data_IF_349827997210
#
_entry.id   IF_349827997210
#
_cell.length_a   1.000
_cell.length_b   1.000
_cell.length_c   1.000
_cell.angle_alpha   90.00
_cell.angle_beta   90.00
_cell.angle_gamma   90.00
#
_symmetry.space_group_name_H-M   'P 1'
#
loop_
_entity.id
_entity.type
_entity.pdbx_description
1 polymer ?
#
# COMPACT_ATOMS: atom_id res chain seq x y z
N UNK A 1 25.02 -27.72 -7.42
CA UNK A 1 23.80 -27.72 -7.65
C UNK A 1 23.05 -26.32 -6.82
N UNK A 2 22.09 -25.84 -7.35
CA UNK A 2 21.47 -24.74 -6.71
C UNK A 2 20.44 -25.70 -5.94
N UNK A 3 20.52 -25.47 -4.50
CA UNK A 3 19.49 -25.75 -3.72
C UNK A 3 17.66 -25.39 -4.44
N UNK A 4 17.04 -26.18 -4.53
CA UNK A 4 15.40 -25.99 -4.80
C UNK A 4 15.45 -24.59 -3.80
N UNK A 5 14.91 -23.77 -3.62
CA UNK A 5 14.31 -22.54 -3.78
C UNK A 5 13.26 -22.45 -2.85
N UNK A 6 13.09 -23.32 -1.60
CA UNK A 6 11.64 -23.69 -0.77
C UNK A 6 11.04 -21.99 -0.65
N UNK A 7 10.14 -22.29 -1.31
CA UNK A 7 8.88 -21.25 -1.29
C UNK A 7 8.48 -21.18 -0.26
N UNK A 8 8.13 -19.84 0.50
CA UNK A 8 7.14 -20.11 1.67
C UNK A 8 5.03 -20.33 1.19
N UNK A 9 5.23 -21.33 1.65
CA UNK A 9 3.65 -21.80 2.04
C UNK A 9 2.75 -21.26 2.98
N UNK A 10 3.35 -20.27 4.13
CA UNK A 10 2.64 -19.61 5.02
C UNK A 10 2.97 -17.95 5.00
N UNK A 11 1.82 -17.33 4.22
CA UNK A 11 2.09 -16.04 4.29
C UNK A 11 1.29 -15.23 5.23
N UNK A 12 1.94 -14.42 5.86
CA UNK A 12 1.46 -13.32 6.90
C UNK A 12 1.81 -11.93 6.58
N UNK A 13 0.82 -11.01 7.25
CA UNK A 13 0.98 -9.55 7.15
C UNK A 13 1.15 -8.92 8.36
N UNK A 14 1.35 -7.64 8.39
CA UNK A 14 1.79 -6.80 9.77
C UNK A 14 2.40 -5.35 9.46
N UNK A 15 2.53 -5.07 10.48
CA UNK A 15 2.75 -3.36 10.62
C UNK A 15 3.99 -3.26 11.72
N UNK A 16 4.99 -2.46 11.62
CA UNK A 16 5.49 -0.91 12.24
C UNK A 16 4.58 -0.08 12.39
N UNK A 17 3.58 -0.42 13.79
CA UNK A 17 1.92 0.53 14.05
C UNK A 17 3.21 1.80 14.62
N UNK A 18 3.01 3.36 14.41
CA UNK A 18 3.68 4.07 15.15
C UNK A 18 2.58 5.24 15.51
N UNK A 19 3.13 5.79 16.51
CA UNK A 19 2.36 7.26 16.48
C UNK A 19 3.61 8.90 16.76
N UNK A 20 3.27 9.34 16.68
CA UNK A 20 4.18 10.74 17.03
C UNK A 20 4.01 10.63 18.59
N UNK A 21 5.53 10.89 19.24
CA UNK A 21 6.29 10.94 20.24
C UNK A 21 6.50 12.46 20.34
N UNK A 22 7.24 12.83 21.75
CA UNK A 22 8.05 13.81 21.76
C UNK A 22 9.14 14.37 20.97
N UNK A 23 9.60 12.90 21.02
CA UNK A 23 11.16 13.09 20.48
C UNK A 23 11.22 12.49 19.38
N UNK A 24 9.90 11.69 18.49
CA UNK A 24 9.87 11.17 17.30
C UNK A 24 9.05 9.97 17.32
N UNK A 25 9.14 9.58 16.23
CA UNK A 25 7.96 8.24 16.65
C UNK A 25 8.18 7.33 17.55
N UNK A 26 7.11 7.11 18.32
CA UNK A 26 6.88 5.75 19.00
C UNK A 26 6.22 4.79 18.46
N UNK A 27 6.89 3.64 18.66
CA UNK A 27 6.44 2.44 17.85
C UNK A 27 5.63 1.05 18.88
N UNK A 28 4.63 0.71 18.29
CA UNK A 28 3.76 -0.62 19.30
C UNK A 28 4.65 -1.13 19.45
N UNK A 29 4.56 -2.37 20.74
CA UNK A 29 5.45 -3.89 20.64
C UNK A 29 3.97 -4.70 21.47
N UNK A 30 3.72 -5.60 21.02
CA UNK A 30 2.45 -6.26 21.62
C UNK A 30 3.43 -7.59 22.28
N UNK A 31 2.69 -7.81 23.66
CA UNK A 31 3.19 -8.96 24.32
C UNK A 31 2.14 -10.15 24.18
N UNK A 32 2.94 -11.24 23.96
CA UNK A 32 2.15 -11.98 23.69
C UNK A 32 1.78 -13.68 24.26
N UNK A 33 1.29 -13.93 25.35
CA UNK A 33 1.45 -14.29 26.44
C UNK A 33 1.75 -16.11 26.41
N UNK A 34 1.04 -16.73 24.92
CA UNK A 34 1.29 -18.02 24.66
C UNK A 34 2.60 -18.52 24.42
N UNK A 35 3.81 -17.11 24.14
CA UNK A 35 4.88 -17.65 23.01
C UNK A 35 5.83 -17.11 24.38
N UNK A 36 5.12 -16.05 25.26
CA UNK A 36 5.84 -15.42 25.84
C UNK A 36 7.14 -14.07 24.97
N UNK A 37 6.65 -13.76 24.57
CA UNK A 37 7.30 -12.86 23.74
C UNK A 37 7.14 -11.42 23.38
N UNK A 38 7.70 -10.33 22.79
CA UNK A 38 7.33 -9.28 22.52
C UNK A 38 7.75 -9.16 20.90
N UNK A 39 6.95 -8.36 19.80
CA UNK A 39 6.88 -8.38 18.58
C UNK A 39 6.20 -7.18 18.12
N UNK A 40 6.76 -7.13 17.25
CA UNK A 40 5.10 -6.61 15.91
C UNK A 40 4.07 -7.19 15.46
N UNK A 41 2.84 -6.83 15.54
CA UNK A 41 1.93 -7.00 15.19
C UNK A 41 1.88 -7.59 14.41
N UNK A 42 1.13 -8.94 13.67
CA UNK A 42 1.19 -9.23 12.65
C UNK A 42 0.18 -10.78 12.44
N UNK A 43 -0.06 -10.85 11.40
CA UNK A 43 -0.68 -12.81 11.28
C UNK A 43 -0.89 -12.98 10.07
N UNK A 44 -1.69 -14.50 9.85
CA UNK A 44 -1.78 -15.18 8.40
C UNK A 44 -2.97 -14.61 7.96
N UNK A 45 -2.37 -14.21 6.58
CA UNK A 45 -4.04 -14.21 5.82
C UNK A 45 -4.84 -15.05 5.60
N UNK A 46 -5.93 -14.74 5.57
CA UNK A 46 -7.53 -15.53 5.77
C UNK A 46 -7.34 -15.51 4.00
N UNK A 47 -8.33 -16.75 3.77
CA UNK A 47 -8.44 -17.26 2.16
C UNK A 47 -8.83 -16.06 1.59
N UNK A 48 -8.19 -15.51 0.62
CA UNK A 48 -8.63 -14.68 -0.29
C UNK A 48 -8.35 -13.38 0.53
N UNK A 49 -7.68 -13.29 1.70
CA UNK A 49 -7.58 -11.99 1.72
C UNK A 49 -6.12 -11.27 0.48
N UNK A 50 -5.97 -10.05 1.30
CA UNK A 50 -4.57 -9.20 0.22
C UNK A 50 -3.69 -8.84 1.68
N UNK A 51 -2.38 -9.21 1.56
CA UNK A 51 -1.72 -9.08 2.46
C UNK A 51 -1.45 -7.67 3.30
N UNK A 52 -1.92 -6.19 2.02
CA UNK A 52 -2.53 -4.99 2.71
C UNK A 52 -3.57 -4.84 3.65
N UNK A 53 -4.29 -5.44 2.98
CA UNK A 53 -5.73 -5.78 3.93
C UNK A 53 -5.81 -6.25 5.28
N UNK A 54 -4.49 -8.01 5.31
CA UNK A 54 -4.55 -8.49 6.32
C UNK A 54 -3.94 -7.97 7.54
N UNK A 55 -2.92 -7.17 7.32
CA UNK A 55 -1.87 -6.10 7.86
C UNK A 55 -2.73 -5.14 8.25
N UNK A 56 -3.88 -4.29 8.23
CA UNK A 56 -4.89 -3.73 8.95
C UNK A 56 -5.42 -4.34 9.80
N UNK A 57 -5.62 -5.27 9.49
CA UNK A 57 -6.81 -6.60 10.51
C UNK A 57 -6.01 -6.67 11.53
N UNK A 58 -5.12 -7.65 11.22
CA UNK A 58 -4.16 -7.83 12.45
C UNK A 58 -3.61 -6.60 13.18
N UNK A 59 -3.51 -5.74 12.90
CA UNK A 59 -3.18 -4.73 13.79
C UNK A 59 -4.46 -4.14 14.58
N UNK A 60 -5.42 -4.19 14.12
CA UNK A 60 -6.76 -4.01 14.57
C UNK A 60 -7.24 -4.99 15.72
N UNK A 61 -7.15 -6.41 15.44
CA UNK A 61 -7.23 -7.73 15.76
C UNK A 61 -6.36 -7.16 17.21
N UNK A 62 -5.17 -7.23 17.17
CA UNK A 62 -4.11 -7.38 18.23
C UNK A 62 -3.91 -6.33 18.91
N UNK A 63 -4.07 -5.23 18.58
CA UNK A 63 -3.78 -3.89 19.37
C UNK A 63 -5.10 -2.86 19.65
N UNK A 64 -6.19 -3.05 18.65
CA UNK A 64 -7.47 -2.84 18.74
C UNK A 64 -7.25 -1.27 18.40
N UNK A 65 -6.30 -0.53 17.42
CA UNK A 65 -5.89 0.47 17.39
C UNK A 65 -6.29 0.41 16.11
N UNK A 66 -7.06 1.38 15.37
CA UNK A 66 -7.55 1.70 13.78
C UNK A 66 -6.00 2.27 13.20
N UNK A 67 -5.65 1.92 12.16
CA UNK A 67 -4.43 2.33 11.54
C UNK A 67 -4.52 2.86 9.85
N UNK A 68 -3.70 3.38 9.73
CA UNK A 68 -3.32 3.69 8.15
C UNK A 68 -2.23 3.32 7.90
N UNK A 69 -2.44 2.33 6.79
CA UNK A 69 -1.06 2.10 6.02
C UNK A 69 -0.16 3.37 5.47
N UNK A 70 1.01 3.32 5.35
CA UNK A 70 2.33 4.00 4.67
C UNK A 70 2.75 2.86 3.73
N UNK A 71 4.23 3.47 3.48
CA UNK A 71 5.53 2.52 2.73
C UNK A 71 5.32 1.04 2.99
N UNK A 72 5.40 0.51 2.17
CA UNK A 72 6.40 -1.03 2.74
C UNK A 72 7.65 -1.03 2.93
N UNK A 73 7.24 -1.67 3.88
CA UNK A 73 9.14 -2.07 4.27
C UNK A 73 9.95 -3.05 4.18
N UNK A 74 9.21 -4.19 3.36
CA UNK A 74 9.86 -5.06 2.71
C UNK A 74 8.93 -6.31 3.74
N UNK A 75 9.48 -7.67 3.43
CA UNK A 75 9.15 -8.67 3.94
C UNK A 75 10.58 -9.39 5.11
N UNK A 76 9.99 -10.75 5.57
CA UNK A 76 11.16 -11.50 6.62
C UNK A 76 10.55 -12.53 6.39
N UNK A 77 11.66 -13.84 5.81
CA UNK A 77 11.08 -15.13 5.94
C UNK A 77 12.21 -16.38 6.91
N UNK A 78 11.86 -17.03 7.20
CA UNK A 78 11.90 -17.74 8.58
C UNK A 78 11.36 -18.93 8.24
N UNK A 79 11.83 -20.31 8.78
CA UNK A 79 11.33 -21.63 8.84
C UNK A 79 10.21 -21.67 10.34
N UNK A 80 9.12 -22.22 10.38
CA UNK A 80 8.75 -22.56 11.50
C UNK A 80 9.10 -23.34 12.29
N UNK A 81 9.23 -23.41 13.68
CA UNK A 81 9.76 -24.52 14.34
C UNK A 81 8.96 -25.36 14.37
N UNK A 82 9.50 -26.80 14.31
CA UNK A 82 8.83 -28.67 13.91
C UNK A 82 8.37 -28.35 12.77
N UNK A 83 7.97 -27.70 11.71
CA UNK A 83 7.90 -28.04 10.54
C UNK A 83 8.68 -27.55 9.54
N UNK A 84 8.19 -28.50 8.32
CA UNK A 84 9.29 -28.18 7.11
C UNK A 84 8.54 -26.40 6.18
N UNK A 85 8.09 -25.46 6.90
CA UNK A 85 7.49 -24.89 6.35
C UNK A 85 8.48 -23.35 6.19
N UNK A 86 8.06 -22.50 5.43
CA UNK A 86 9.04 -21.17 5.48
C UNK A 86 7.67 -20.18 5.66
N UNK A 87 7.58 -19.55 6.49
CA UNK A 87 6.55 -18.18 6.45
C UNK A 87 7.00 -17.21 5.99
N UNK A 88 6.04 -16.41 5.48
CA UNK A 88 6.94 -15.12 4.71
C UNK A 88 5.76 -13.93 5.51
N UNK A 89 6.41 -12.99 5.98
CA UNK A 89 5.23 -12.15 6.15
C UNK A 89 6.10 -10.39 5.86
N UNK A 90 4.46 -10.02 5.05
CA UNK A 90 4.95 -8.60 4.52
C UNK A 90 4.95 -7.48 5.74
N UNK A 91 5.48 -6.41 5.63
CA UNK A 91 5.24 -5.28 6.85
C UNK A 91 5.33 -4.30 5.86
N UNK A 92 4.35 -2.90 6.41
CA UNK A 92 4.09 -1.79 6.18
C UNK A 92 4.62 -1.02 7.39
N UNK A 93 4.84 0.39 7.11
CA UNK A 93 4.18 1.66 8.11
C UNK A 93 3.11 1.23 8.39
N UNK A 94 2.30 1.73 9.49
CA UNK A 94 1.56 2.12 9.66
C UNK A 94 1.03 2.82 10.99
N UNK A 95 0.44 4.29 10.49
CA UNK A 95 0.16 5.26 11.65
C UNK A 95 -1.18 5.01 12.33
N UNK A 96 -0.97 4.66 13.84
CA UNK A 96 -2.07 5.13 14.80
C UNK A 96 -3.01 6.09 14.56
N UNK A 97 -4.25 5.58 14.69
CA UNK A 97 -5.52 6.87 15.06
C UNK A 97 -5.67 6.65 16.88
N UNK A 98 -6.56 7.77 16.87
CA UNK A 98 -7.16 7.76 18.14
C UNK A 98 -7.78 6.32 18.45
N UNK A 99 -7.63 5.70 19.63
CA UNK A 99 -8.38 4.45 20.36
C UNK A 99 -7.47 3.80 21.43
N UNK A 100 -8.32 2.96 21.97
CA UNK A 100 -7.54 2.24 23.36
C UNK A 100 -7.22 0.53 22.96
N UNK A 101 -6.17 0.45 23.38
CA UNK A 101 -5.85 -0.76 23.69
C UNK A 101 -6.79 -2.14 24.70
N UNK A 102 -7.27 -3.11 24.63
CA UNK A 102 -8.28 -3.74 25.05
C UNK A 102 -7.12 -5.35 25.10
N UNK A 103 -6.72 -5.96 26.08
CA UNK A 103 -6.20 -7.20 26.11
C UNK A 103 -7.09 -8.26 25.72
N UNK A 104 -6.72 -9.14 24.70
CA UNK A 104 -7.26 -10.23 24.19
C UNK A 104 -6.99 -11.54 24.22
N UNK A 105 -7.12 -12.67 23.66
CA UNK A 105 -7.08 -14.04 23.28
C UNK A 105 -5.42 -14.05 23.05
N UNK A 106 -5.08 -13.27 22.34
CA UNK A 106 -3.66 -13.45 21.78
C UNK A 106 -2.90 -12.18 22.41
N UNK A 107 -3.00 -11.36 22.73
CA UNK A 107 -2.29 -10.09 23.15
C UNK A 107 -2.55 -9.76 24.90
N UNK A 108 -1.99 -9.81 25.89
CA UNK A 108 -2.32 -8.89 27.09
C UNK A 108 -0.99 -7.96 27.42
N UNK A 109 -0.29 -7.45 26.62
CA UNK A 109 -0.10 -6.10 26.70
C UNK A 109 0.50 -5.65 25.65
N UNK A 110 0.40 -4.09 25.50
CA UNK A 110 0.87 -3.33 24.26
C UNK A 110 1.77 -2.46 25.11
N UNK A 111 2.88 -2.15 24.40
CA UNK A 111 3.55 -0.50 24.96
C UNK A 111 4.46 -0.12 23.97
N UNK A 112 4.30 1.18 24.11
CA UNK A 112 5.04 2.22 23.12
C UNK A 112 6.43 2.47 23.43
N UNK A 113 7.10 2.28 22.20
CA UNK A 113 8.81 2.81 22.62
C UNK A 113 8.95 3.58 21.92
N UNK A 114 10.24 4.82 21.81
CA UNK A 114 11.17 5.40 21.25
C UNK A 114 11.64 4.64 20.55
N UNK A 115 11.72 4.94 18.75
CA UNK A 115 12.30 4.23 17.95
C UNK A 115 13.92 3.98 18.27
N UNK A 116 14.24 4.71 19.17
CA UNK A 116 16.03 4.14 19.46
C UNK A 116 16.05 2.79 20.31
N UNK A 117 14.82 3.27 21.43
CA UNK A 117 14.88 1.76 22.08
C UNK A 117 13.84 0.85 21.80
N UNK A 118 13.11 0.49 20.71
CA UNK A 118 12.33 -0.46 20.34
C UNK A 118 13.20 -1.58 19.79
N UNK A 119 13.93 -1.57 19.60
CA UNK A 119 14.87 -2.84 19.13
C UNK A 119 15.42 -3.60 20.19
N UNK A 120 15.68 -3.28 21.85
CA UNK A 120 15.94 -3.82 22.89
C UNK A 120 14.89 -4.78 23.14
N UNK A 121 13.93 -4.19 23.33
CA UNK A 121 12.47 -4.95 23.67
C UNK A 121 12.15 -5.88 22.79
N UNK A 122 12.13 -6.36 21.43
CA UNK A 122 12.16 -6.85 20.58
C UNK A 122 12.49 -8.44 20.77
N UNK A 123 11.62 -9.51 20.79
CA UNK A 123 12.48 -10.67 21.32
C UNK A 123 12.82 -11.52 20.17
N UNK A 124 12.76 -11.07 18.61
CA UNK A 124 13.14 -11.85 17.81
C UNK A 124 13.96 -10.64 16.54
N UNK A 125 15.06 -11.36 16.43
CA UNK A 125 16.02 -10.85 15.24
C UNK A 125 15.47 -10.11 14.14
N UNK A 126 14.18 -11.44 13.45
CA UNK A 126 13.55 -10.24 12.15
C UNK A 126 12.84 -9.18 12.53
N UNK A 127 11.87 -9.16 13.85
CA UNK A 127 11.47 -7.89 13.79
C UNK A 127 12.11 -6.26 14.16
N UNK A 128 13.77 -6.52 14.70
CA UNK A 128 14.81 -5.85 14.63
C UNK A 128 14.84 -5.43 13.10
N UNK A 129 15.40 -6.61 12.16
CA UNK A 129 15.34 -6.01 10.87
C UNK A 129 13.74 -4.50 10.58
N UNK A 130 13.07 -5.56 10.24
CA UNK A 130 12.08 -4.57 10.01
C UNK A 130 12.11 -2.96 10.61
N UNK A 131 12.30 -3.02 11.77
CA UNK A 131 12.26 -1.93 12.40
C UNK A 131 13.73 -1.08 11.81
N UNK A 132 15.17 -1.34 11.62
CA UNK A 132 15.66 -0.77 10.78
C UNK A 132 15.18 -0.73 9.13
N UNK A 133 14.35 -1.39 8.75
CA UNK A 133 13.74 -1.34 7.64
C UNK A 133 13.01 0.53 7.54
N UNK A 134 12.46 0.06 8.72
CA UNK A 134 11.35 1.74 8.86
C UNK A 134 12.00 3.05 9.06
N UNK A 135 13.14 2.67 9.90
CA UNK A 135 14.00 4.28 10.31
C UNK A 135 15.20 4.67 8.91
N UNK A 136 14.83 3.51 8.01
CA UNK A 136 15.77 4.11 6.55
C UNK A 136 15.05 5.64 5.79
N UNK A 137 13.81 5.93 6.49
CA UNK A 137 12.87 7.21 5.86
C UNK A 137 12.20 7.74 6.72
N UNK A 138 11.24 9.11 6.49
CA UNK A 138 10.40 9.45 7.55
C UNK A 138 9.56 8.55 7.92
N UNK A 139 9.10 8.42 9.15
CA UNK A 139 8.40 7.69 9.83
C UNK A 139 6.61 8.01 8.84
N UNK A 140 6.23 9.67 8.96
CA UNK A 140 5.07 9.80 8.17
C UNK A 140 5.60 10.38 6.64
N UNK A 141 4.48 9.78 5.88
CA UNK A 141 5.14 10.31 4.21
C UNK A 141 3.78 10.51 3.73
N UNK A 142 4.10 11.78 3.04
CA UNK A 142 2.68 11.80 2.25
C UNK A 142 2.17 10.65 1.13
N UNK A 143 1.19 10.06 0.94
CA UNK A 143 0.70 9.46 -0.09
C UNK A 143 0.16 9.40 -1.37
N UNK A 144 0.04 8.96 -2.35
CA UNK A 144 -0.57 9.01 -3.38
C UNK A 144 -0.93 7.63 -4.05
N UNK A 145 -2.20 7.59 -4.52
CA UNK A 145 -2.32 6.05 -4.81
C UNK A 145 -2.91 5.87 -6.48
N UNK A 146 -1.85 5.49 -7.10
CA UNK A 146 -1.96 6.02 -8.62
C UNK A 146 -2.27 4.81 -9.29
N UNK A 147 -3.71 4.25 -9.65
CA UNK A 147 -4.40 3.32 -9.95
C UNK A 147 -4.67 3.06 -11.19
N UNK A 148 -4.18 2.28 -12.49
CA UNK A 148 -4.04 1.80 -13.18
C UNK A 148 -5.49 0.91 -13.73
N UNK A 149 -6.65 1.58 -14.33
CA UNK A 149 -8.41 1.28 -14.87
C UNK A 149 -8.38 0.34 -14.75
N UNK A 150 -9.26 -0.42 -14.58
CA UNK A 150 -9.76 -1.86 -14.65
C UNK A 150 -9.65 -2.71 -15.89
N UNK A 151 -10.19 -3.98 -16.21
CA UNK A 151 -10.38 -4.48 -17.11
C UNK A 151 -11.47 -4.19 -18.41
N UNK A 152 -11.51 -3.40 -19.32
CA UNK A 152 -12.03 -2.23 -20.22
C UNK A 152 -12.50 -3.46 -21.76
N UNK A 153 -12.16 -4.62 -21.91
CA UNK A 153 -12.62 -5.38 -22.88
C UNK A 153 -11.34 -4.81 -24.35
N UNK A 154 -11.33 -5.33 -25.36
CA UNK A 154 -10.30 -4.89 -26.19
C UNK A 154 -11.14 -3.45 -26.81
N UNK A 155 -10.05 -3.13 -27.36
CA UNK A 155 -10.82 -1.54 -28.44
C UNK A 155 -10.92 -1.56 -29.45
N UNK A 156 -10.66 -2.79 -30.19
CA UNK A 156 -11.06 -3.44 -31.36
C UNK A 156 -12.80 -3.77 -31.55
N UNK A 157 -12.97 -4.53 -30.12
CA UNK A 157 -14.30 -4.94 -30.11
C UNK A 157 -15.24 -3.68 -29.31
N UNK A 158 -15.16 -2.79 -29.68
CA UNK A 158 -15.65 -1.60 -29.26
C UNK A 158 -15.71 -0.59 -30.88
N UNK A 159 -17.50 -0.03 -30.83
CA UNK A 159 -17.34 0.41 -32.01
C UNK A 159 -17.99 2.01 -31.52
N UNK A 160 -17.90 2.09 -30.39
CA UNK A 160 -18.05 3.70 -29.86
C UNK A 160 -16.83 4.55 -29.78
N UNK A 161 -16.55 5.13 -29.72
CA UNK A 161 -15.46 6.87 -29.24
C UNK A 161 -15.29 5.44 -27.85
N UNK A 162 -13.43 5.59 -28.35
CA UNK A 162 -12.77 5.02 -26.75
C UNK A 162 -13.07 5.68 -25.58
N UNK A 163 -13.28 7.00 -25.48
CA UNK A 163 -13.52 7.19 -23.97
C UNK A 163 -14.86 7.09 -23.33
N UNK A 164 -16.05 6.61 -24.26
CA UNK A 164 -16.63 5.96 -23.73
C UNK A 164 -16.64 4.78 -23.29
N UNK A 165 -15.49 3.85 -24.01
CA UNK A 165 -15.83 2.22 -23.76
C UNK A 165 -15.87 1.97 -22.22
N UNK A 166 -16.75 1.06 -21.55
CA UNK A 166 -16.62 0.52 -20.33
C UNK A 166 -15.94 -0.54 -19.86
N UNK A 167 -16.08 -0.69 -18.28
CA UNK A 167 -15.34 -1.46 -17.91
C UNK A 167 -16.53 -2.85 -18.47
N UNK A 168 -15.70 -4.10 -18.80
CA UNK A 168 -16.41 -5.36 -18.90
C UNK A 168 -16.67 -5.96 -17.35
N UNK A 169 -17.47 -6.52 -17.08
CA UNK A 169 -17.92 -7.58 -16.31
C UNK A 169 -16.49 -7.97 -15.13
N UNK A 170 -15.71 -8.16 -15.41
CA UNK A 170 -14.66 -8.72 -14.68
C UNK A 170 -13.94 -7.61 -14.08
N UNK A 171 -13.80 -6.46 -14.79
CA UNK A 171 -13.29 -5.25 -14.42
C UNK A 171 -14.29 -4.85 -13.24
N UNK A 172 -15.36 -4.27 -13.33
CA UNK A 172 -16.30 -4.14 -12.24
C UNK A 172 -15.93 -5.15 -11.01
N UNK A 173 -15.89 -6.23 -10.99
CA UNK A 173 -15.36 -7.42 -9.98
C UNK A 173 -13.90 -6.71 -9.65
N UNK A 174 -13.18 -6.45 -10.52
CA UNK A 174 -11.44 -6.11 -10.20
C UNK A 174 -11.69 -4.54 -9.35
N UNK A 175 -12.58 -3.58 -9.98
CA UNK A 175 -12.43 -2.22 -9.31
C UNK A 175 -13.38 -2.68 -7.70
N UNK A 176 -14.03 -3.46 -7.42
CA UNK A 176 -14.61 -3.62 -6.64
C UNK A 176 -14.14 -4.47 -5.26
N UNK A 177 -12.80 -5.17 -5.94
CA UNK A 177 -12.04 -5.55 -4.93
C UNK A 177 -10.60 -5.03 -4.69
N UNK A 178 -10.67 -4.12 -5.93
CA UNK A 178 -9.35 -2.67 -5.16
C UNK A 178 -10.16 -2.29 -4.23
N UNK A 179 -10.89 -1.69 -3.49
CA UNK A 179 -11.37 -1.00 -2.66
C UNK A 179 -11.33 -0.87 -1.22
N UNK A 180 -10.75 -2.07 -0.62
CA UNK A 180 -10.54 -2.78 0.76
C UNK A 180 -9.18 -1.90 0.47
N UNK A 181 -8.44 -2.73 -0.24
CA UNK A 181 -6.81 -2.21 -0.66
C UNK A 181 -6.52 -0.65 -0.45
N UNK A 182 -7.05 -0.19 -1.35
CA UNK A 182 -7.18 1.61 -1.19
C UNK A 182 -7.58 2.43 0.18
N UNK A 183 -8.79 1.45 0.83
CA UNK A 183 -8.95 2.18 2.33
C UNK A 183 -7.95 1.84 3.54
N UNK A 184 -7.30 0.67 3.03
CA UNK A 184 -5.83 0.43 4.17
C UNK A 184 -4.98 1.32 4.05
N UNK A 185 -4.70 2.06 3.06
CA UNK A 185 -4.11 3.40 2.63
C UNK A 185 -4.74 4.76 3.00
N UNK A 186 -5.71 4.64 3.48
CA UNK A 186 -6.50 6.14 3.80
C UNK A 186 -6.81 6.73 2.60
N UNK A 187 -7.66 6.29 1.72
CA UNK A 187 -7.93 6.80 0.81
C UNK A 187 -8.96 7.59 1.37
N UNK A 188 -8.91 9.39 0.68
CA UNK A 188 -9.87 9.98 1.17
C UNK A 188 -10.24 10.79 0.34
N UNK A 189 -9.61 11.03 -1.31
CA UNK A 189 -10.22 12.39 -2.09
C UNK A 189 -9.93 10.91 -3.61
N UNK A 190 -10.65 11.18 -4.78
CA UNK A 190 -10.29 10.42 -5.98
C UNK A 190 -10.55 11.55 -6.82
N UNK A 191 -9.73 11.70 -8.05
CA UNK A 191 -8.92 11.73 -9.26
C UNK A 191 -9.19 11.02 -10.22
N UNK A 192 -10.12 11.15 -11.22
CA UNK A 192 -9.82 10.26 -12.67
C UNK A 192 -9.75 10.81 -13.84
N UNK A 193 -8.90 10.10 -14.60
CA UNK A 193 -9.06 10.58 -15.85
C UNK A 193 -10.25 10.56 -16.47
N UNK A 194 -11.01 11.48 -17.50
CA UNK A 194 -11.71 11.46 -17.93
C UNK A 194 -12.75 10.11 -19.22
N UNK A 195 -11.56 9.22 -19.36
CA UNK A 195 -12.35 7.85 -19.85
C UNK A 195 -13.06 7.13 -19.17
N UNK A 196 -14.60 6.92 -19.67
CA UNK A 196 -15.29 6.15 -18.68
C UNK A 196 -14.93 4.74 -17.98
N UNK A 197 -13.80 3.83 -18.39
CA UNK A 197 -13.37 2.80 -17.43
C UNK A 197 -12.71 3.12 -16.85
N UNK A 198 -11.92 4.67 -16.48
CA UNK A 198 -11.24 5.30 -15.10
C UNK A 198 -12.37 5.58 -14.11
N UNK A 199 -13.40 6.30 -14.20
CA UNK A 199 -14.20 6.65 -13.69
C UNK A 199 -15.36 5.26 -12.87
N UNK A 200 -15.62 4.53 -13.44
CA UNK A 200 -15.79 3.30 -13.47
C UNK A 200 -14.89 2.29 -12.22
N UNK A 201 -13.60 2.39 -12.45
CA UNK A 201 -12.64 1.44 -11.83
C UNK A 201 -12.72 2.20 -10.08
N UNK A 202 -12.72 3.94 -10.06
CA UNK A 202 -13.14 4.59 -8.99
C UNK A 202 -14.07 4.83 -8.23
N UNK A 203 -15.09 4.41 -8.82
CA UNK A 203 -16.39 4.47 -8.89
C UNK A 203 -16.88 3.62 -7.27
N UNK A 204 -16.60 2.22 -6.98
CA UNK A 204 -17.03 1.44 -5.84
C UNK A 204 -16.80 2.48 -4.24
N UNK A 205 -15.02 2.88 -4.91
CA UNK A 205 -14.47 3.58 -3.68
C UNK A 205 -14.83 5.21 -3.08
N UNK A 206 -15.48 5.93 -4.37
CA UNK A 206 -16.03 7.01 -4.21
C UNK A 206 -17.63 6.78 -3.62
N UNK A 207 -18.15 5.96 -4.09
CA UNK A 207 -19.60 5.14 -2.95
C UNK A 207 -18.99 4.80 -1.61
N UNK A 208 -18.22 4.08 -1.36
CA UNK A 208 -17.95 3.70 -0.10
C UNK A 208 -17.43 4.68 0.97
N UNK A 209 -16.64 5.65 0.18
CA UNK A 209 -16.46 7.05 0.85
C UNK A 209 -17.05 8.21 1.12
N UNK A 210 -18.39 8.29 0.38
CA UNK A 210 -19.54 8.96 -0.10
C UNK A 210 -18.90 10.59 -0.77
N UNK A 211 -17.79 10.34 -1.24
CA UNK A 211 -17.33 11.62 -1.83
C UNK A 211 -17.17 11.36 -3.44
N UNK A 212 -17.22 13.27 -4.14
CA UNK A 212 -17.15 13.57 -5.22
C UNK A 212 -16.06 12.47 -6.30
N UNK A 213 -16.16 12.12 -7.61
CA UNK A 213 -14.80 11.81 -8.18
C UNK A 213 -14.45 13.39 -9.15
N UNK A 214 -13.36 13.97 -8.52
CA UNK A 214 -12.89 14.76 -9.58
C UNK A 214 -12.65 14.26 -11.13
N UNK A 215 -13.15 15.32 -12.03
CA UNK A 215 -12.58 14.59 -13.22
C UNK A 215 -11.76 15.26 -13.57
N UNK A 216 -10.56 15.08 -14.20
CA UNK A 216 -9.19 15.42 -14.47
C UNK A 216 -8.60 14.70 -15.82
N UNK A 217 -9.06 15.34 -17.02
CA UNK A 217 -8.54 15.00 -18.79
C UNK A 217 -7.63 14.99 -18.89
N UNK A 218 -6.64 15.92 -17.91
CA UNK A 218 -5.11 15.93 -18.38
C UNK A 218 -4.71 14.24 -17.81
N UNK A 219 -5.01 13.53 -17.10
CA UNK A 219 -4.47 12.29 -16.68
C UNK A 219 -4.97 11.00 -17.85
N UNK A 220 -6.10 11.49 -18.99
CA UNK A 220 -6.04 10.37 -19.45
C UNK A 220 -4.96 10.48 -20.65
N UNK A 221 -4.10 9.56 -21.45
CA UNK A 221 -3.80 9.47 -22.85
C UNK A 221 -3.94 10.55 -23.60
N UNK A 222 -4.88 10.97 -24.15
CA UNK A 222 -4.61 12.11 -24.89
C UNK A 222 -4.86 13.40 -24.10
N UNK A 223 -5.18 13.80 -22.97
CA UNK A 223 -4.74 14.51 -22.22
C UNK A 223 -2.70 15.08 -21.55
N UNK A 224 -2.66 13.82 -21.57
CA UNK A 224 -1.29 13.62 -20.63
C UNK A 224 -0.23 13.98 -21.82
N UNK A 225 -0.32 13.64 -23.26
CA UNK A 225 0.34 13.46 -24.24
C UNK A 225 0.41 14.93 -24.96
N UNK A 226 -0.81 15.93 -24.66
CA UNK A 226 -1.36 17.05 -25.41
C UNK A 226 -0.79 18.33 -24.22
N UNK A 227 -0.70 18.14 -22.45
CA UNK A 227 -0.25 18.83 -21.74
C UNK A 227 0.59 18.35 -20.72
N UNK A 228 1.51 17.30 -21.00
CA UNK A 228 2.81 16.61 -20.02
C UNK A 228 3.06 17.28 -18.60
N UNK A 229 3.75 18.94 -19.03
CA UNK A 229 3.89 19.27 -17.87
C UNK A 229 3.09 19.65 -17.39
N UNK A 230 1.81 20.37 -17.94
CA UNK A 230 0.93 20.77 -16.83
C UNK A 230 0.22 19.45 -16.03
N UNK A 231 0.06 17.90 -16.64
CA UNK A 231 -0.24 17.18 -15.92
C UNK A 231 0.35 16.72 -15.04
N UNK A 232 1.95 16.47 -15.18
CA UNK A 232 2.83 16.63 -14.41
C UNK A 232 2.67 17.16 -12.55
N UNK A 233 3.04 18.79 -12.96
CA UNK A 233 2.20 19.61 -11.98
C UNK A 233 1.49 19.53 -11.26
N UNK A 234 0.19 19.71 -12.06
CA UNK A 234 -1.52 18.86 -11.32
C UNK A 234 -0.87 17.41 -10.30
N UNK A 235 -0.41 16.76 -11.10
CA UNK A 235 0.21 15.48 -10.17
C UNK A 235 0.87 15.91 -8.93
N UNK A 236 1.84 16.71 -8.88
CA UNK A 236 2.29 16.90 -7.86
C UNK A 236 1.35 18.14 -6.70
N UNK A 237 0.52 18.74 -7.57
CA UNK A 237 0.17 19.63 -6.66
C UNK A 237 -1.06 19.09 -5.57
N UNK A 238 -1.54 17.31 -6.01
CA UNK A 238 -2.21 16.51 -4.85
C UNK A 238 -1.76 16.03 -3.73
N UNK A 239 -0.03 16.11 -4.11
CA UNK A 239 0.71 15.56 -2.70
C UNK A 239 0.42 16.71 -1.09
N UNK A 240 0.04 15.84 -0.16
CA UNK A 240 -0.74 16.63 0.82
C UNK A 240 -0.31 15.81 2.18
N UNK A 241 -0.64 16.25 3.16
CA UNK A 241 -0.32 15.52 4.43
C UNK A 241 -2.07 15.47 5.29
N UNK A 242 -2.79 15.88 4.17
CA UNK A 242 -4.05 16.41 4.99
C UNK A 242 -5.17 15.28 4.72
N UNK A 243 -4.62 13.74 3.62
CA UNK A 243 -5.42 13.28 3.02
C UNK A 243 -4.39 12.67 2.00
N UNK A 244 -5.47 11.10 1.82
CA UNK A 244 -4.36 10.38 0.43
C UNK A 244 -5.46 10.06 -0.45
N UNK A 245 -5.23 11.26 -1.80
CA UNK A 245 -5.57 11.06 -3.17
C UNK A 245 -5.35 9.44 -3.84
N UNK A 246 -6.28 9.38 -4.28
CA UNK A 246 -6.28 8.11 -5.38
C UNK A 246 -6.55 9.12 -6.74
N UNK A 247 -5.42 8.03 -7.62
CA UNK A 247 -5.89 8.92 -9.35
C UNK A 247 -5.85 7.75 -9.99
N UNK A 248 -6.93 7.52 -10.80
CA UNK A 248 -7.26 6.64 -11.84
C UNK A 248 -6.91 7.14 -12.97
N UNK A 249 -5.84 6.39 -13.79
CA UNK A 249 -5.37 6.67 -15.13
C UNK A 249 -5.52 5.69 -15.72
N UNK A 250 -4.50 5.66 -17.61
CA UNK A 250 -4.44 4.62 -18.41
C UNK A 250 -2.73 4.46 -18.76
N UNK A 251 -2.55 3.03 -18.86
CA UNK A 251 -1.73 2.01 -19.66
C UNK A 251 -0.68 3.26 -19.99
N UNK A 252 -0.92 4.26 -20.78
CA UNK A 252 0.16 5.03 -21.45
C UNK A 252 0.67 6.21 -20.23
N UNK A 253 0.14 6.08 -19.84
CA UNK A 253 0.56 7.62 -18.33
C UNK A 253 1.16 7.22 -17.62
N UNK A 254 1.01 5.96 -17.20
CA UNK A 254 1.34 5.49 -15.50
C UNK A 254 2.91 5.76 -15.22
N UNK A 255 3.44 4.79 -16.40
CA UNK A 255 5.09 4.40 -16.66
C UNK A 255 5.84 5.58 -17.16
N UNK A 256 4.83 6.55 -17.41
CA UNK A 256 6.05 8.02 -17.89
C UNK A 256 6.15 8.49 -16.21
N UNK A 257 4.86 8.63 -16.14
CA UNK A 257 4.54 9.47 -14.71
C UNK A 257 5.51 8.95 -13.76
N UNK A 258 5.38 7.69 -13.20
CA UNK A 258 6.09 7.18 -12.45
C UNK A 258 7.36 7.03 -12.48
N UNK A 259 8.39 7.18 -13.78
CA UNK A 259 9.54 6.98 -14.21
C UNK A 259 9.88 8.62 -13.98
N UNK A 260 9.24 9.75 -14.60
CA UNK A 260 9.61 10.74 -13.90
C UNK A 260 9.69 11.26 -12.69
N UNK A 261 8.94 10.86 -11.59
CA UNK A 261 9.24 11.18 -9.99
C UNK A 261 10.39 10.53 -9.80
N UNK A 262 10.36 9.37 -10.25
CA UNK A 262 11.59 8.47 -9.56
C UNK A 262 12.74 8.95 -10.41
N UNK A 263 13.40 9.69 -11.39
CA UNK A 263 13.82 10.35 -11.86
C UNK A 263 14.17 11.60 -11.37
N UNK A 264 13.40 12.15 -11.21
CA UNK A 264 13.13 13.35 -10.53
C UNK A 264 13.88 13.35 -8.62
N UNK A 265 13.36 12.24 -7.92
CA UNK A 265 13.99 12.19 -6.91
C UNK A 265 15.26 11.34 -6.60
N UNK A 266 15.89 10.98 -8.05
CA UNK A 266 17.00 10.13 -7.86
C UNK A 266 17.06 9.01 -7.89
N UNK A 267 15.33 7.96 -7.57
CA UNK A 267 15.02 6.51 -7.18
C UNK A 267 15.16 5.70 -8.26
N UNK A 268 16.60 4.48 -7.83
CA UNK A 268 16.05 3.64 -9.52
C UNK A 268 14.53 2.20 -8.78
N UNK A 269 13.47 2.50 -9.90
CA UNK A 269 12.43 1.27 -10.08
C UNK A 269 12.84 0.55 -10.73
N UNK A 270 12.67 -0.55 -10.35
CA UNK A 270 12.06 -1.93 -11.11
C UNK A 270 11.10 -1.72 -11.79
N UNK A 271 11.12 -2.68 -12.99
CA UNK A 271 10.24 -2.80 -14.20
C UNK A 271 9.16 -3.55 -13.48
N UNK A 272 8.18 -2.53 -13.58
CA UNK A 272 6.74 -2.78 -12.47
C UNK A 272 6.09 -3.20 -14.21
N UNK A 273 5.00 -4.36 -14.14
CA UNK A 273 4.24 -4.85 -14.90
C UNK A 273 2.89 -4.13 -14.76
N UNK A 274 2.79 -3.09 -15.77
CA UNK A 274 1.49 -2.25 -15.66
C UNK A 274 0.20 -2.79 -16.04
N UNK A 275 -0.57 -3.61 -15.43
CA UNK A 275 -1.37 -4.59 -15.35
C UNK A 275 -2.40 -3.42 -15.18
N UNK A 276 -3.83 -4.10 -15.89
CA UNK A 276 -5.40 -3.66 -15.84
C UNK A 276 -5.61 -3.46 -13.52
N UNK A 277 -5.79 -2.63 -13.41
CA UNK A 277 -5.99 -2.85 -12.12
C UNK A 277 -4.85 -3.11 -10.94
N UNK A 278 -3.74 -2.71 -11.46
CA UNK A 278 -2.58 -1.82 -10.52
C UNK A 278 -2.92 -1.15 -9.97
N UNK A 279 -2.30 -1.35 -8.85
CA UNK A 279 -1.46 0.49 -7.78
C UNK A 279 -0.09 0.45 -7.61
N UNK A 280 0.18 1.56 -8.00
CA UNK A 280 1.04 2.27 -7.22
C UNK A 280 0.65 3.01 -5.86
N UNK A 281 1.35 2.82 -4.41
CA UNK A 281 1.50 3.49 -3.62
C UNK A 281 2.71 4.14 -3.77
N UNK A 282 2.77 6.01 -3.98
CA UNK A 282 3.22 6.54 -4.43
C UNK A 282 3.94 7.18 -2.23
N UNK A 283 4.88 7.04 -2.28
CA UNK A 283 4.94 7.83 -0.78
C UNK A 283 6.04 9.19 -1.08
N UNK A 284 5.91 10.42 -0.51
CA UNK A 284 6.57 11.64 -0.68
C UNK A 284 7.16 11.74 0.69
N UNK A 285 8.44 12.60 0.65
CA UNK A 285 9.23 13.23 2.22
C UNK A 285 8.96 14.65 1.48
N UNK A 286 8.15 15.34 1.60
CA UNK A 286 7.52 16.98 0.78
C UNK A 286 7.27 16.69 -0.44
N UNK A 287 7.81 17.17 -1.64
CA UNK A 287 7.48 16.97 -3.03
C UNK A 287 8.72 15.35 -3.51
N UNK A 288 9.39 15.59 -3.04
CA UNK A 288 10.36 13.95 -3.37
C UNK A 288 9.62 12.44 -3.14
N UNK A 289 9.60 11.89 -4.45
CA UNK A 289 9.46 10.84 -3.78
C UNK A 289 10.21 9.42 -3.23
N UNK A 290 9.98 9.02 -2.16
CA UNK A 290 10.93 8.62 -1.33
C UNK A 290 10.89 6.73 -1.48
N UNK A 291 9.54 6.36 -1.63
CA UNK A 291 9.15 5.18 -2.18
C UNK A 291 8.06 5.13 -2.75
N UNK A 292 8.25 3.77 -3.97
CA UNK A 292 6.84 3.88 -4.48
C UNK A 292 6.95 1.97 -4.50
N UNK A 293 5.61 1.54 -3.95
CA UNK A 293 5.60 0.01 -4.02
C UNK A 293 4.62 -0.38 -5.01
N UNK A 294 4.35 -0.91 -6.00
CA UNK A 294 3.38 -1.12 -7.03
C UNK A 294 2.44 -3.06 -6.26
N UNK A 295 1.78 -2.85 -6.58
CA UNK A 295 0.44 -3.65 -6.38
C UNK A 295 0.28 -4.16 -7.55
N UNK A 296 0.29 -5.48 -7.82
CA UNK A 296 -0.12 -6.12 -8.96
C UNK A 296 -1.74 -6.89 -8.61
N UNK A 297 -2.03 -7.42 -9.67
CA UNK A 297 -3.44 -7.93 -9.60
C UNK A 297 -3.61 -9.21 -8.41
N UNK A 298 -2.96 -9.74 -8.93
CA UNK A 298 -2.58 -11.03 -7.49
C UNK A 298 -2.09 -10.13 -6.17
N UNK A 299 -1.55 -9.03 -6.02
CA UNK A 299 -1.85 -8.19 -4.37
C UNK A 299 -0.36 -8.97 -3.60
N UNK A 300 0.52 -9.47 -4.95
CA UNK A 300 1.95 -9.86 -4.45
C UNK A 300 2.51 -8.50 -4.59
N UNK A 301 3.03 -7.68 -3.54
CA UNK A 301 3.73 -6.45 -3.57
C UNK A 301 5.36 -6.48 -4.17
N UNK A 302 5.36 -6.82 -5.39
CA UNK A 302 6.64 -6.13 -5.50
C UNK A 302 7.45 -5.11 -5.32
N UNK A 303 8.70 -5.31 -4.67
CA UNK A 303 9.36 -3.93 -4.13
C UNK A 303 10.27 -3.16 -4.68
N UNK A 304 9.96 -1.78 -4.50
CA UNK A 304 10.78 -1.21 -4.97
C UNK A 304 11.51 -0.11 -3.61
N UNK A 305 12.46 -0.21 -3.26
CA UNK A 305 13.24 0.84 -1.89
C UNK A 305 14.47 0.94 -2.63
N UNK A 306 14.50 2.71 -2.00
CA UNK A 306 16.54 3.07 -2.71
C UNK A 306 17.23 2.91 -1.42
#
# INVERSE_FOLDING_TARGET
MRDPQVRPNIHAAGAVLWRPGDTGPEIAVIHRPKYGDWSLPKGKLDPGETPVVAAVREVGEETGLPCTLGRYLGHVTYPIPGHRQLKRVDYWAAEAAAGEFTVNAEVDQLRWFPLDRVMDQLSYPMDRQVIRMFARLPARTATVLLVRHAKAGKRAAWDGPDALRPLEAAGRQQAKALTPNLLAFGASEIHSADPLRCIQTVTPLAEQLNVEINCEPMFSEQGYDSAKSAARQRFLSLITDRGVPTVCSQGGVIPDLVQWLADRSGLTLPAARNRKGSVWALSFAADRLVAADHMDRSLSTGIVTA
#
